data_IF_998385458638
#
_entry.id   IF_998385458638
#
_cell.length_a   1.000
_cell.length_b   1.000
_cell.length_c   1.000
_cell.angle_alpha   90.00
_cell.angle_beta   90.00
_cell.angle_gamma   90.00
#
_symmetry.space_group_name_H-M   'P 1'
#
loop_
_entity.id
_entity.type
_entity.pdbx_description
1 polymer ?
#
# COMPACT_ATOMS: atom_id res chain seq x y z
N UNK A 1 7.91 -3.44 20.28
CA UNK A 1 6.33 -3.94 19.87
C UNK A 1 6.26 -4.53 18.54
N UNK A 2 7.27 -4.45 17.63
CA UNK A 2 6.60 -3.98 16.07
C UNK A 2 6.51 -5.59 15.49
N UNK A 3 6.80 -6.75 16.04
CA UNK A 3 6.16 -7.65 15.54
C UNK A 3 4.98 -8.24 15.44
N UNK A 4 4.55 -7.84 16.11
CA UNK A 4 2.51 -7.95 15.63
C UNK A 4 1.98 -7.61 14.86
N UNK A 5 2.26 -5.89 14.27
CA UNK A 5 2.12 -5.45 13.32
C UNK A 5 2.67 -5.68 12.06
N UNK A 6 3.62 -6.34 11.58
CA UNK A 6 4.03 -7.38 10.12
C UNK A 6 3.73 -8.30 10.30
N UNK A 7 2.88 -8.91 11.10
CA UNK A 7 1.79 -10.66 11.03
C UNK A 7 0.88 -10.07 10.64
N UNK A 8 -0.25 -9.01 11.35
CA UNK A 8 -1.33 -8.58 11.11
C UNK A 8 -1.07 -8.04 9.40
N UNK A 9 -0.30 -7.45 8.89
CA UNK A 9 -0.18 -7.12 7.22
C UNK A 9 0.17 -8.50 6.46
N UNK A 10 0.89 -9.99 6.49
CA UNK A 10 0.59 -10.88 6.16
C UNK A 10 2.08 -10.52 5.36
N UNK A 11 3.04 -9.92 5.97
CA UNK A 11 4.14 -9.83 5.76
C UNK A 11 5.26 -10.65 6.01
N UNK A 12 6.21 -11.89 5.17
CA UNK A 12 6.88 -12.93 5.23
C UNK A 12 7.91 -12.51 5.37
N UNK A 13 9.57 -12.50 5.88
CA UNK A 13 10.61 -12.31 6.01
C UNK A 13 11.28 -12.31 4.34
N UNK A 14 10.51 -13.69 3.82
CA UNK A 14 11.01 -13.66 2.66
C UNK A 14 10.63 -12.96 1.33
N UNK A 15 9.97 -11.93 1.64
CA UNK A 15 9.37 -11.24 0.40
C UNK A 15 9.71 -9.86 0.92
N UNK A 16 10.72 -9.37 0.36
CA UNK A 16 11.41 -8.04 0.79
C UNK A 16 10.34 -6.99 0.72
N UNK A 17 9.25 -5.89 2.05
CA UNK A 17 8.95 -4.75 1.57
C UNK A 17 9.84 -3.70 1.02
N UNK A 18 8.57 -3.39 -0.16
CA UNK A 18 9.19 -2.20 -0.98
C UNK A 18 8.80 -0.94 -1.10
N UNK A 19 7.35 -0.89 0.17
CA UNK A 19 7.16 0.23 0.10
C UNK A 19 5.77 -0.30 1.24
N UNK A 20 5.06 0.85 1.88
CA UNK A 20 4.33 1.11 2.66
C UNK A 20 3.44 2.72 2.64
N UNK A 21 2.09 2.71 2.36
CA UNK A 21 1.05 3.23 2.03
C UNK A 21 0.10 3.69 3.10
N UNK A 22 0.16 4.63 4.58
CA UNK A 22 -1.14 4.51 4.95
C UNK A 22 -1.51 5.89 4.51
N UNK A 23 -3.11 5.65 5.33
CA UNK A 23 -4.27 6.87 4.61
C UNK A 23 -5.06 6.66 5.27
N UNK A 24 -5.99 7.98 5.97
CA UNK A 24 -7.05 7.75 6.60
C UNK A 24 -7.94 7.76 6.10
N UNK A 25 -9.29 6.85 6.68
CA UNK A 25 -10.91 5.91 6.01
C UNK A 25 -11.08 7.36 5.59
N UNK A 26 -11.58 8.29 4.63
CA UNK A 26 -12.45 9.00 4.57
C UNK A 26 -13.85 8.91 4.71
N UNK A 27 -14.61 9.80 5.33
CA UNK A 27 -16.07 9.67 5.58
C UNK A 27 -16.32 8.57 7.05
N UNK A 28 -15.30 8.33 7.77
CA UNK A 28 -16.03 7.31 8.58
C UNK A 28 -15.20 8.08 9.85
N UNK A 29 -16.42 8.51 10.34
CA UNK A 29 -16.14 9.03 12.13
C UNK A 29 -15.62 8.27 13.21
N UNK A 30 -14.74 7.70 13.15
CA UNK A 30 -14.22 6.61 14.00
C UNK A 30 -14.36 7.39 15.14
N UNK A 31 -15.14 5.99 16.38
CA UNK A 31 -15.75 5.93 17.07
C UNK A 31 -14.78 6.53 18.01
N UNK A 32 -15.06 7.38 19.05
CA UNK A 32 -13.94 7.85 20.03
C UNK A 32 -12.88 6.68 20.70
N UNK A 33 -12.00 7.33 20.48
CA UNK A 33 -10.67 6.10 20.94
C UNK A 33 -10.25 4.69 19.84
N UNK A 34 -10.59 5.45 19.22
CA UNK A 34 -10.59 4.02 18.33
C UNK A 34 -10.17 5.11 16.50
N UNK A 35 -9.02 4.21 15.77
CA UNK A 35 -7.74 5.33 14.57
C UNK A 35 -8.54 4.18 13.86
N UNK A 36 -8.96 4.53 12.48
CA UNK A 36 -8.80 3.84 11.44
C UNK A 36 -8.19 3.87 10.34
N UNK A 37 -7.10 3.16 10.21
CA UNK A 37 -6.22 3.43 8.79
C UNK A 37 -6.86 2.29 7.62
N UNK A 38 -6.31 2.89 6.50
CA UNK A 38 -5.75 1.84 5.15
C UNK A 38 -4.66 1.63 5.10
N UNK A 39 -3.95 0.59 5.22
CA UNK A 39 -2.31 -0.03 4.67
C UNK A 39 -2.29 -0.35 3.32
N UNK A 40 -1.55 -0.17 2.66
CA UNK A 40 -1.24 -0.53 1.59
C UNK A 40 0.37 -0.64 1.86
N UNK A 41 0.39 -2.09 1.40
CA UNK A 41 1.73 -2.92 1.51
C UNK A 41 2.43 -3.26 0.23
N UNK A 42 3.58 -2.96 -0.41
CA UNK A 42 4.15 -3.84 -1.72
C UNK A 42 5.01 -4.68 -1.49
N UNK A 43 5.31 -5.91 -2.03
CA UNK A 43 6.64 -6.47 -1.81
C UNK A 43 7.42 -6.72 -3.35
N UNK A 44 8.23 -6.77 -3.21
CA UNK A 44 9.58 -6.59 -4.17
C UNK A 44 9.18 -7.72 -5.44
N UNK A 45 8.56 -9.06 -5.10
CA UNK A 45 8.12 -10.03 -5.60
C UNK A 45 6.61 -9.65 -6.50
N UNK A 46 6.31 -8.31 -6.31
CA UNK A 46 5.04 -7.93 -7.26
C UNK A 46 3.90 -7.57 -6.59
N UNK A 47 4.08 -8.33 -4.77
CA UNK A 47 2.98 -8.58 -4.17
C UNK A 47 2.23 -7.30 -3.36
N UNK A 48 1.10 -6.56 -4.25
CA UNK A 48 0.40 -5.64 -3.39
C UNK A 48 -0.77 -5.93 -2.50
N UNK A 49 -1.10 -5.57 -1.20
CA UNK A 49 -1.93 -5.50 -0.81
C UNK A 49 -2.38 -4.31 0.32
N UNK A 50 -3.87 -3.94 0.43
CA UNK A 50 -4.43 -3.21 1.15
C UNK A 50 -5.72 -3.80 2.15
N UNK A 51 -4.95 -3.32 3.50
CA UNK A 51 -5.59 -3.68 4.69
C UNK A 51 -6.45 -2.56 5.09
N UNK A 52 -7.79 -2.65 5.74
CA UNK A 52 -7.89 -1.65 7.04
C UNK A 52 -7.29 -2.32 8.07
N UNK A 53 -7.02 -1.28 8.95
CA UNK A 53 -6.48 -1.57 10.02
C UNK A 53 -7.38 -0.87 11.25
N UNK A 54 -7.73 -1.14 12.07
CA UNK A 54 -8.56 -0.71 13.21
C UNK A 54 -7.87 -0.69 14.43
N UNK A 55 -7.29 0.57 14.98
CA UNK A 55 -6.69 0.67 16.33
C UNK A 55 -7.52 0.72 17.57
N UNK A 56 -7.30 0.66 18.37
CA UNK A 56 -8.07 1.34 19.75
C UNK A 56 -6.68 2.56 19.70
N UNK A 57 -7.52 3.96 20.47
CA UNK A 57 -6.62 4.63 20.94
C UNK A 57 -5.12 4.61 21.76
N UNK A 58 -4.40 4.65 20.70
CA UNK A 58 -2.71 4.11 21.51
C UNK A 58 -3.02 4.96 23.30
N UNK A 59 -3.83 6.26 23.22
CA UNK A 59 -3.93 6.84 24.35
C UNK A 59 -4.71 6.94 25.94
N UNK A 60 -5.60 5.78 25.00
CA UNK A 60 -6.85 5.23 26.71
C UNK A 60 -6.22 4.49 27.33
N UNK A 61 -5.57 2.87 26.52
CA UNK A 61 -5.18 2.03 27.62
C UNK A 61 -4.31 0.99 26.91
N UNK A 62 -2.80 0.63 27.54
CA UNK A 62 -2.07 -0.06 26.97
C UNK A 62 -2.59 -1.66 26.71
N UNK A 63 -3.73 -1.71 27.31
CA UNK A 63 -4.26 -3.57 27.19
C UNK A 63 -5.42 -3.69 25.71
N UNK A 64 -5.42 -2.59 25.36
CA UNK A 64 -6.22 -2.07 24.36
C UNK A 64 -5.59 -2.64 22.84
N UNK A 65 -4.21 -2.63 22.77
CA UNK A 65 -4.11 -3.01 21.56
C UNK A 65 -3.83 -4.67 21.21
N UNK A 66 -4.72 -5.40 22.44
CA UNK A 66 -5.24 -7.04 22.09
C UNK A 66 -6.62 -6.97 21.41
N UNK A 67 -7.10 -6.00 20.78
CA UNK A 67 -8.44 -5.71 20.32
C UNK A 67 -8.20 -5.13 18.80
N UNK A 68 -7.21 -4.81 18.40
CA UNK A 68 -6.37 -4.26 16.95
C UNK A 68 -6.85 -5.46 15.68
N UNK A 69 -7.57 -5.40 15.20
CA UNK A 69 -7.82 -5.93 14.00
C UNK A 69 -6.82 -5.46 12.44
N UNK A 70 -6.84 -6.16 12.06
CA UNK A 70 -6.40 -6.10 10.59
C UNK A 70 -7.59 -7.11 9.05
N UNK A 71 -7.69 -6.38 8.32
CA UNK A 71 -9.20 -6.84 7.51
C UNK A 71 -8.48 -6.66 5.97
N UNK A 72 -7.60 -8.09 5.07
CA UNK A 72 -7.45 -7.81 3.89
C UNK A 72 -8.48 -7.49 3.18
N UNK A 73 -8.73 -6.11 2.46
CA UNK A 73 -9.46 -5.32 1.82
C UNK A 73 -9.35 -6.04 -0.01
N UNK A 74 -7.63 -5.66 -0.54
CA UNK A 74 -7.36 -5.81 -1.93
C UNK A 74 -5.99 -6.91 -1.87
N UNK A 75 -5.85 -7.39 -2.72
CA UNK A 75 -4.73 -7.99 -3.16
C UNK A 75 -4.89 -8.13 -4.98
N UNK A 76 -3.23 -7.52 -5.02
CA UNK A 76 -2.59 -7.62 -6.48
C UNK A 76 -1.72 -7.98 -6.75
N UNK A 77 -1.48 -8.94 -7.89
CA UNK A 77 -0.08 -9.68 -8.30
C UNK A 77 0.29 -8.61 -8.99
N UNK A 78 1.50 -8.34 -9.43
CA UNK A 78 1.86 -7.56 -10.65
C UNK A 78 3.06 -8.32 -10.89
N UNK A 79 3.97 -9.12 -12.45
CA UNK A 79 4.35 -9.94 -13.04
C UNK A 79 5.64 -9.85 -13.18
N UNK A 80 6.35 -8.50 -12.19
CA UNK A 80 7.30 -7.34 -12.12
C UNK A 80 7.95 -6.99 -10.56
N UNK A 81 9.46 -7.63 -10.68
CA UNK A 81 9.62 -6.82 -9.31
C UNK A 81 9.54 -5.49 -9.49
N UNK A 82 8.90 -5.32 -8.19
CA UNK A 82 8.94 -3.52 -7.94
C UNK A 82 10.20 -3.40 -6.98
N UNK A 83 9.89 -1.51 -6.93
CA UNK A 83 10.89 -0.83 -6.51
C UNK A 83 10.29 0.18 -5.54
N UNK A 84 9.38 0.76 -5.57
CA UNK A 84 9.02 1.27 -4.71
C UNK A 84 7.10 1.59 -4.95
N UNK A 85 6.45 1.78 -3.93
CA UNK A 85 5.40 2.45 -3.97
C UNK A 85 4.82 4.11 -3.62
N UNK A 86 3.76 4.99 -4.39
CA UNK A 86 3.36 5.77 -3.64
C UNK A 86 2.20 6.42 -3.80
N UNK A 87 1.15 6.88 -3.15
CA UNK A 87 -0.13 7.38 -3.40
C UNK A 87 -0.21 8.60 -4.83
N UNK A 88 -1.49 8.91 -4.93
CA UNK A 88 -1.50 9.81 -6.17
C UNK A 88 -2.93 9.87 -6.29
N UNK A 89 -3.54 11.33 -6.58
CA UNK A 89 -4.99 11.74 -6.50
C UNK A 89 -4.79 11.84 -8.29
N UNK A 90 -6.12 11.35 -8.49
CA UNK A 90 -6.71 10.87 -9.56
C UNK A 90 -8.19 11.44 -9.69
N UNK A 91 -8.19 12.35 -10.77
CA UNK A 91 -9.97 12.75 -10.57
C UNK A 91 -11.03 12.10 -11.01
N UNK A 92 -11.15 10.61 -11.30
CA UNK A 92 -12.23 9.93 -11.84
C UNK A 92 -11.97 8.90 -10.58
N UNK A 93 -10.76 8.40 -10.22
CA UNK A 93 -10.68 7.28 -8.85
C UNK A 93 -10.77 7.81 -7.74
N UNK A 94 -10.68 8.98 -7.19
CA UNK A 94 -10.16 9.53 -6.34
C UNK A 94 -8.87 9.33 -5.53
N UNK A 95 -8.45 8.56 -4.72
CA UNK A 95 -7.16 7.93 -4.46
C UNK A 95 -6.65 6.70 -5.04
N UNK A 96 -5.13 6.42 -5.52
CA UNK A 96 -4.64 5.75 -6.60
C UNK A 96 -3.35 5.47 -6.12
N UNK A 97 -3.09 4.23 -5.77
CA UNK A 97 -1.17 3.76 -5.76
C UNK A 97 -0.66 3.45 -6.97
N UNK A 98 0.13 4.31 -7.41
CA UNK A 98 1.09 3.93 -7.63
C UNK A 98 2.70 2.97 -7.93
N UNK A 99 2.71 1.97 -8.69
CA UNK A 99 3.44 1.20 -8.34
C UNK A 99 5.03 1.33 -9.33
N UNK A 100 6.15 1.49 -9.07
CA UNK A 100 7.18 1.30 -9.73
C UNK A 100 8.00 0.20 -9.57
N UNK A 101 8.12 -0.32 -10.94
CA UNK A 101 9.18 -1.80 -11.19
C UNK A 101 10.53 -1.02 -11.10
N UNK A 102 11.64 -2.39 -11.54
CA UNK A 102 13.04 -2.52 -12.28
C UNK A 102 13.18 -2.08 -12.94
N UNK A 103 12.42 -2.57 -13.99
CA UNK A 103 12.37 -2.24 -15.64
C UNK A 103 12.36 -0.93 -16.04
N UNK A 104 11.83 0.39 -14.95
CA UNK A 104 11.47 1.50 -15.44
C UNK A 104 9.92 1.55 -15.83
N UNK A 105 9.12 0.62 -15.43
CA UNK A 105 7.53 0.43 -15.33
C UNK A 105 6.70 1.49 -14.63
N UNK A 106 6.10 2.21 -14.72
CA UNK A 106 4.85 2.81 -13.68
C UNK A 106 3.33 2.55 -13.63
N UNK A 107 3.12 1.45 -13.24
CA UNK A 107 1.56 1.49 -13.05
C UNK A 107 0.54 2.36 -12.05
N UNK A 108 -0.51 2.92 -12.17
CA UNK A 108 -1.49 3.18 -11.36
C UNK A 108 -2.53 1.90 -11.64
N UNK A 109 -2.79 1.88 -10.16
CA UNK A 109 -3.82 1.34 -9.52
C UNK A 109 -5.03 1.47 -9.43
N UNK A 110 -6.02 1.37 -9.70
CA UNK A 110 -7.57 1.15 -8.45
C UNK A 110 -7.46 -0.13 -7.45
N UNK A 111 -7.38 0.11 -6.46
CA UNK A 111 -7.04 -0.70 -5.21
C UNK A 111 -8.75 -0.92 -4.66
N UNK A 112 -9.53 -0.31 -5.15
CA UNK A 112 -11.09 -0.26 -4.86
C UNK A 112 -11.30 -1.63 -5.16
N UNK A 113 -11.38 -1.69 -6.79
CA UNK A 113 -11.84 -2.72 -7.77
C UNK A 113 -9.89 -4.06 -7.79
N UNK A 114 -9.49 -3.22 -7.13
CA UNK A 114 -8.20 -4.21 -7.74
C UNK A 114 -7.65 -4.65 -9.10
N UNK A 115 -8.05 -3.29 -9.90
CA UNK A 115 -7.70 -2.97 -11.04
C UNK A 115 -6.51 -2.08 -11.51
N UNK A 116 -5.74 -2.79 -12.83
CA UNK A 116 -4.87 -1.94 -13.02
C UNK A 116 -5.07 -0.98 -14.36
N UNK A 117 -5.08 0.45 -14.03
CA UNK A 117 -5.70 1.51 -14.87
C UNK A 117 -4.73 2.22 -15.73
N UNK A 118 -4.10 1.84 -15.55
CA UNK A 118 -2.60 2.63 -16.61
C UNK A 118 -1.38 2.30 -16.48
N UNK A 119 -0.30 1.64 -17.18
CA UNK A 119 0.64 1.53 -17.61
C UNK A 119 1.51 2.60 -18.26
N UNK A 120 2.79 3.01 -17.50
CA UNK A 120 3.60 4.53 -18.16
C UNK A 120 4.72 3.63 -17.86
N UNK A 121 5.17 3.32 -19.18
CA UNK A 121 6.99 3.20 -19.94
C UNK A 121 7.48 4.20 -19.80
N UNK A 122 8.88 4.53 -19.11
CA UNK A 122 10.19 5.16 -19.56
C UNK A 122 10.51 4.90 -20.38
N UNK A 123 10.43 5.61 -21.43
CA UNK A 123 11.52 5.58 -22.94
C UNK A 123 12.62 5.71 -22.13
N UNK A 124 13.96 5.58 -21.72
CA UNK A 124 14.79 6.00 -21.74
C UNK A 124 15.18 6.42 -23.48
N UNK A 125 14.96 7.80 -23.20
CA UNK A 125 15.69 8.29 -24.50
C UNK A 125 17.09 7.29 -25.32
N UNK A 126 17.03 6.92 -26.31
CA UNK A 126 17.28 6.59 -27.30
C UNK A 126 19.04 7.49 -26.71
N UNK A 127 20.23 7.12 -26.98
CA UNK A 127 21.50 7.59 -26.06
C UNK A 127 21.73 9.13 -27.01
N UNK A 128 21.20 9.66 -26.27
CA UNK A 128 21.46 11.32 -26.88
C UNK A 128 22.86 11.47 -27.08
N UNK A 129 23.70 11.30 -28.04
CA UNK A 129 24.74 11.21 -28.59
C UNK A 129 26.12 12.02 -27.84
N UNK A 130 25.93 13.11 -26.41
CA UNK A 130 26.86 13.52 -25.86
C UNK A 130 26.49 13.73 -24.36
N UNK A 131 27.04 12.87 -24.56
CA UNK A 131 27.68 12.25 -22.59
C UNK A 131 29.19 11.48 -23.25
#
# INVERSE_FOLDING_TARGET
>A
NIRLQTKLLGLCSHDPLVGVVVRDVPGKASAPGVEDFEVTTATSTGLIRTCSLHLPSFWENKESLRQSTCLLRSQIFLPTRLSCICTAEHAALGSAILAGSEGGVVRCLNLANSELVKEIKYAAKASLPWT
#
